data_IF_035716211742
#
_entry.id   IF_035716211742
#
_cell.length_a   1.000
_cell.length_b   1.000
_cell.length_c   1.000
_cell.angle_alpha   90.00
_cell.angle_beta   90.00
_cell.angle_gamma   90.00
#
_symmetry.space_group_name_H-M   'P 1'
#
loop_
_entity.id
_entity.type
_entity.pdbx_description
1 polymer ?
#
# COMPACT_ATOMS: atom_id res chain seq x y z
N UNK A 1 -14.36 0.32 -23.22
CA UNK A 1 -13.94 0.35 -23.36
C UNK A 1 -13.52 0.26 -22.81
N UNK A 2 -12.68 1.20 -22.47
CA UNK A 2 -12.23 1.18 -21.98
C UNK A 2 -12.01 0.76 -21.81
N UNK A 3 -12.25 0.75 -21.31
CA UNK A 3 -11.68 -0.05 -20.62
C UNK A 3 -10.85 -0.41 -20.49
N UNK A 4 -11.14 -0.29 -21.38
CA UNK A 4 -10.14 -1.74 -20.88
C UNK A 4 -8.92 -1.31 -20.62
N UNK A 5 -8.19 -0.55 -20.92
CA UNK A 5 -6.86 -0.19 -20.49
C UNK A 5 -7.71 0.35 -18.90
N UNK A 6 -8.26 0.23 -18.62
CA UNK A 6 -8.69 0.26 -17.44
C UNK A 6 -8.03 -0.61 -16.85
N UNK A 7 -8.79 -2.23 -17.35
CA UNK A 7 -8.08 -3.05 -17.07
C UNK A 7 -7.26 -3.47 -15.91
N UNK A 8 -5.95 -2.36 -16.16
CA UNK A 8 -4.79 -2.57 -15.14
C UNK A 8 -5.45 -1.54 -14.01
N UNK A 9 -6.27 -0.95 -14.07
CA UNK A 9 -6.19 -0.52 -13.13
C UNK A 9 -7.40 -1.27 -12.04
N UNK A 10 -8.11 -2.31 -12.46
CA UNK A 10 -8.66 -3.09 -11.93
C UNK A 10 -8.26 -3.99 -11.41
N UNK A 11 -6.61 -4.57 -11.71
CA UNK A 11 -6.15 -5.31 -11.62
C UNK A 11 -5.52 -5.46 -9.76
N UNK A 12 -6.12 -4.05 -8.80
CA UNK A 12 -5.93 -4.34 -7.63
C UNK A 12 -6.69 -5.13 -6.48
N UNK A 13 -6.45 -5.13 -5.98
CA UNK A 13 -7.13 -5.84 -5.14
C UNK A 13 -8.13 -5.17 -4.03
N UNK A 14 -9.34 -5.54 -3.43
CA UNK A 14 -9.73 -4.38 -2.46
C UNK A 14 -9.33 -3.76 -1.58
N UNK A 15 -9.98 -3.28 -0.65
CA UNK A 15 -9.46 -3.16 0.92
C UNK A 15 -9.08 -4.09 1.47
N UNK A 16 -7.77 -4.37 2.28
CA UNK A 16 -8.09 -5.32 3.42
C UNK A 16 -7.71 -4.25 4.48
N UNK A 17 -8.86 -5.19 5.45
CA UNK A 17 -8.47 -4.29 6.78
C UNK A 17 -7.00 -4.73 7.63
N UNK A 18 -6.66 -3.81 8.66
CA UNK A 18 -5.09 -3.58 9.10
C UNK A 18 -5.07 -4.82 9.55
N UNK A 19 -5.65 -5.65 10.11
CA UNK A 19 -5.50 -6.79 10.95
C UNK A 19 -4.80 -7.80 10.15
N UNK A 20 -5.34 -7.93 8.78
CA UNK A 20 -5.25 -9.04 7.50
C UNK A 20 -3.77 -8.39 7.05
N UNK A 21 -2.63 -9.37 6.95
CA UNK A 21 -1.64 -9.07 7.05
C UNK A 21 -0.89 -9.43 5.33
N UNK A 22 -0.28 -8.93 4.66
CA UNK A 22 0.32 -9.23 3.24
C UNK A 22 0.81 -10.04 3.56
N UNK A 23 1.05 -11.38 2.45
CA UNK A 23 1.34 -12.66 2.59
C UNK A 23 2.89 -12.29 2.14
N UNK A 24 3.20 -11.40 1.04
CA UNK A 24 4.56 -11.21 0.88
C UNK A 24 5.21 -10.05 0.54
N UNK A 25 6.43 -9.78 1.09
CA UNK A 25 6.84 -8.47 1.13
C UNK A 25 7.14 -7.63 -0.02
N UNK A 26 6.80 -6.68 -0.01
CA UNK A 26 6.97 -5.70 -1.43
C UNK A 26 5.78 -4.13 -0.97
N UNK A 27 5.52 -3.28 -2.50
CA UNK A 27 4.85 -2.08 -1.73
C UNK A 27 3.09 -2.17 -2.14
N UNK A 28 3.03 -1.81 -1.34
CA UNK A 28 1.37 -1.94 -1.19
C UNK A 28 0.79 -0.59 -1.24
N UNK A 29 -0.39 -0.25 -1.53
CA UNK A 29 -1.08 1.26 -1.19
C UNK A 29 -2.02 0.94 0.11
N UNK A 30 -1.62 1.93 0.87
CA UNK A 30 -2.68 2.20 2.50
C UNK A 30 -2.94 3.35 2.07
N UNK A 31 -4.48 3.51 2.90
CA UNK A 31 -5.19 4.14 2.90
C UNK A 31 -5.33 5.28 4.20
N UNK A 32 -4.95 6.58 4.16
CA UNK A 32 -4.69 7.53 5.23
C UNK A 32 -5.50 8.65 5.65
N UNK A 33 -5.70 8.97 6.45
CA UNK A 33 -6.61 9.88 6.45
C UNK A 33 -6.51 11.36 7.09
N UNK A 34 -6.51 12.26 6.46
CA UNK A 34 -6.25 13.31 7.35
C UNK A 34 -7.30 14.26 7.64
N UNK A 35 -7.95 13.91 8.97
CA UNK A 35 -9.12 14.28 9.38
C UNK A 35 -10.02 13.24 8.87
N UNK A 36 -11.03 14.00 8.29
CA UNK A 36 -11.75 13.03 7.41
C UNK A 36 -12.06 13.14 5.85
N UNK A 37 -10.86 13.45 5.30
CA UNK A 37 -9.87 13.30 3.81
C UNK A 37 -9.47 12.24 3.65
N UNK A 38 -10.06 10.97 2.83
CA UNK A 38 -9.27 9.81 2.73
C UNK A 38 -7.87 10.31 1.70
N UNK A 39 -6.85 9.90 1.65
CA UNK A 39 -5.41 9.20 0.76
C UNK A 39 -4.65 7.88 0.80
N UNK A 40 -4.62 8.02 -0.42
CA UNK A 40 -3.53 6.84 -0.77
C UNK A 40 -1.80 7.10 -0.53
N UNK A 41 -1.44 5.86 0.13
CA UNK A 41 0.21 6.79 0.01
C UNK A 41 0.59 5.12 -0.41
N UNK A 42 1.94 4.76 -0.24
CA UNK A 42 2.64 3.51 -1.05
C UNK A 42 3.30 3.08 0.19
N UNK A 43 3.44 2.40 0.89
CA UNK A 43 4.33 2.07 1.93
C UNK A 43 4.84 0.65 1.79
N UNK A 44 5.82 0.10 2.38
CA UNK A 44 6.64 -1.28 1.57
C UNK A 44 6.43 -1.78 3.15
N UNK A 45 6.13 -3.42 2.69
CA UNK A 45 5.36 -4.44 3.50
C UNK A 45 6.91 -4.94 3.94
N UNK A 46 7.45 -5.01 5.12
CA UNK A 46 8.59 -6.25 5.38
C UNK A 46 8.29 -7.61 5.92
N UNK A 47 7.18 -7.95 5.53
CA UNK A 47 7.08 -9.31 6.23
C UNK A 47 6.73 -8.94 7.90
N UNK A 48 6.50 -8.13 8.72
CA UNK A 48 6.77 -7.36 10.04
C UNK A 48 5.88 -6.16 9.67
N UNK A 49 6.34 -5.56 8.98
CA UNK A 49 5.97 -3.99 9.63
C UNK A 49 5.53 -3.06 8.26
N UNK A 50 4.97 -2.20 8.54
CA UNK A 50 4.10 -0.97 7.51
C UNK A 50 5.64 -0.32 7.27
N UNK A 51 6.58 0.09 6.17
CA UNK A 51 7.22 1.56 6.68
C UNK A 51 6.18 2.73 6.64
N UNK A 52 7.08 3.76 6.46
CA UNK A 52 6.19 5.25 6.67
C UNK A 52 5.95 5.30 5.06
N UNK A 53 4.57 6.06 4.89
CA UNK A 53 3.94 6.22 3.27
C UNK A 53 4.50 7.22 2.62
N UNK A 54 4.82 6.61 1.49
CA UNK A 54 5.25 7.82 0.28
C UNK A 54 4.59 8.06 -0.61
N UNK A 55 5.22 9.00 -1.67
CA UNK A 55 4.12 9.23 -2.47
C UNK A 55 3.92 8.82 -3.69
N UNK A 56 4.93 7.82 -4.13
CA UNK A 56 5.11 7.03 -5.28
C UNK A 56 5.38 5.45 -4.46
N UNK A 57 5.29 4.57 -5.71
CA UNK A 57 5.68 3.13 -5.33
C UNK A 57 7.44 3.23 -5.64
N UNK A 58 8.04 3.66 -6.33
CA UNK A 58 9.36 3.75 -6.17
C UNK A 58 9.78 3.91 -4.65
N UNK A 59 9.48 5.58 -4.33
CA UNK A 59 10.09 6.08 -3.44
C UNK A 59 10.02 4.79 -2.00
N UNK A 60 8.55 4.02 -2.15
CA UNK A 60 7.87 3.25 -1.15
C UNK A 60 8.95 2.21 -1.54
N UNK A 61 9.67 1.75 -2.43
CA UNK A 61 10.45 0.69 -2.75
C UNK A 61 11.87 0.78 -2.19
N UNK A 62 12.50 2.12 -1.92
CA UNK A 62 13.51 1.90 -1.20
C UNK A 62 13.51 1.64 0.35
N UNK A 63 12.55 1.23 1.02
CA UNK A 63 12.27 0.77 2.16
C UNK A 63 12.81 -0.22 2.25
N UNK A 64 13.42 -1.03 1.16
CA UNK A 64 13.57 -2.40 1.68
C UNK A 64 15.09 -2.54 1.86
N UNK A 65 15.61 -1.26 1.19
CA UNK A 65 17.50 -0.73 1.77
C UNK A 65 17.30 -0.01 2.92
N UNK A 66 16.24 1.03 2.97
CA UNK A 66 16.75 1.99 4.21
C UNK A 66 15.02 1.84 4.31
N UNK A 67 15.10 0.55 5.49
CA UNK A 67 12.89 0.75 6.16
C UNK A 67 13.54 1.64 7.14
N UNK A 68 12.19 2.98 7.00
CA UNK A 68 11.48 3.62 7.89
C UNK A 68 10.19 3.23 8.56
N UNK A 69 10.14 2.62 9.99
CA UNK A 69 8.93 2.03 10.69
C UNK A 69 8.02 3.25 10.12
N UNK A 70 6.40 2.80 10.03
CA UNK A 70 5.09 3.85 10.33
C UNK A 70 5.25 4.00 11.74
N UNK A 71 4.60 5.04 12.43
CA UNK A 71 4.14 5.17 13.72
C UNK A 71 2.35 4.58 13.60
N UNK A 72 1.73 4.01 12.42
CA UNK A 72 0.88 3.54 12.01
C UNK A 72 0.39 2.38 11.18
N UNK A 73 0.14 0.91 12.15
CA UNK A 73 0.36 -0.20 11.61
C UNK A 73 -1.18 -0.86 11.05
N UNK A 74 -2.07 -0.17 11.54
CA UNK A 74 -3.57 -0.71 11.17
C UNK A 74 -3.95 -0.34 10.31
N UNK A 75 -3.90 0.39 9.10
CA UNK A 75 -4.39 1.32 8.37
C UNK A 75 -4.79 -0.07 7.08
N UNK A 76 -5.75 0.52 6.71
CA UNK A 76 -6.47 -0.41 5.07
C UNK A 76 -5.38 -0.50 4.20
N UNK A 77 -4.99 -1.21 3.39
CA UNK A 77 -4.17 -1.79 2.17
C UNK A 77 -4.80 -2.58 1.44
N UNK A 78 -4.10 -2.72 0.53
CA UNK A 78 -4.27 -2.99 -1.12
C UNK A 78 -3.27 -3.28 -1.63
N UNK A 79 -3.50 -4.37 -2.65
CA UNK A 79 -2.18 -4.45 -3.90
C UNK A 79 -2.89 -5.01 -4.68
N UNK A 80 -1.66 -5.37 -5.93
CA UNK A 80 -2.41 -5.87 -7.41
C UNK A 80 -2.37 -7.62 -6.70
N UNK A 81 -3.25 -7.78 -8.02
CA UNK A 81 -4.20 -9.05 -8.01
C UNK A 81 -2.78 -9.86 -9.21
N UNK A 82 -1.70 -9.83 -9.25
CA UNK A 82 -0.72 -10.61 -9.27
C UNK A 82 -0.79 -11.71 -9.05
#
# INVERSE_FOLDING_TARGET
MAFGKEDRTLAMTPWFQGADRPIRTGVYQRQYFYGKTPSVQYCYWDGQNWSMGEHTAEQAAKHEIAFNLSPRQHLAWRGTLK
#
